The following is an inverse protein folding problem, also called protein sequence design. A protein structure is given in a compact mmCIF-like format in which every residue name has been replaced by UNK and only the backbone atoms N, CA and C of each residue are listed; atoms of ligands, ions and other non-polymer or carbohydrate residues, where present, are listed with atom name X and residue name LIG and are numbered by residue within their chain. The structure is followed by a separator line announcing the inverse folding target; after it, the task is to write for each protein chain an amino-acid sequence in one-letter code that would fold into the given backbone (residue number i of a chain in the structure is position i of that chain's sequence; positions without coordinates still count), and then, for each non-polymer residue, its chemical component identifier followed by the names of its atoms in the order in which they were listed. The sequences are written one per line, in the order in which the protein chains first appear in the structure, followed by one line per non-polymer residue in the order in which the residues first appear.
data_IF_237679254554
#
_entry.id   IF_237679254554
#
_cell.length_a   1.000
_cell.length_b   1.000
_cell.length_c   1.000
_cell.angle_alpha   90.00
_cell.angle_beta   90.00
_cell.angle_gamma   90.00
#
_symmetry.space_group_name_H-M   'P 1'
#
loop_
_entity.id
_entity.type
_entity.pdbx_description
1 polymer ?
#
# COMPACT_ATOMS: atom_id res chain seq x y z
N UNK A 1 -11.36 -33.04 24.19
CA UNK A 1 -10.88 -31.65 23.68
C UNK A 1 -10.53 -31.51 22.53
N UNK A 2 -11.41 -30.20 22.18
CA UNK A 2 -11.56 -29.30 21.02
C UNK A 2 -10.22 -28.78 19.97
N UNK A 3 -8.89 -29.00 19.71
CA UNK A 3 -8.18 -28.91 19.22
C UNK A 3 -9.04 -27.56 17.82
N UNK A 4 -9.02 -26.46 18.86
CA UNK A 4 -9.61 -25.45 17.80
C UNK A 4 -8.58 -25.01 16.65
N UNK A 5 -8.69 -26.01 15.80
CA UNK A 5 -7.82 -25.52 14.30
C UNK A 5 -7.50 -23.89 14.39
N UNK A 6 -6.39 -23.29 14.60
CA UNK A 6 -5.84 -21.99 13.97
C UNK A 6 -6.83 -22.01 12.58
N UNK A 7 -7.49 -20.67 12.42
CA UNK A 7 -8.15 -20.72 11.39
C UNK A 7 -6.63 -19.88 10.71
N UNK A 8 -6.28 -20.26 9.51
CA UNK A 8 -4.94 -19.89 8.79
C UNK A 8 -4.92 -18.72 8.39
N UNK A 9 -3.78 -17.13 8.56
CA UNK A 9 -4.26 -15.93 8.12
C UNK A 9 -3.93 -15.94 6.97
N UNK A 10 -5.01 -15.59 5.99
CA UNK A 10 -4.29 -15.68 4.47
C UNK A 10 -5.07 -14.35 3.98
N UNK A 11 -4.30 -13.60 3.39
CA UNK A 11 -4.31 -12.70 2.12
C UNK A 11 -3.85 -12.10 1.26
N UNK A 12 -4.14 -12.11 -0.13
CA UNK A 12 -3.17 -11.99 -1.14
C UNK A 12 -2.72 -10.85 -1.32
N UNK A 13 -1.73 -10.46 -1.49
CA UNK A 13 -1.14 -9.04 -1.22
C UNK A 13 -0.69 -8.37 -2.96
N UNK A 14 -0.56 -8.85 -3.60
CA UNK A 14 -0.29 -8.54 -5.12
C UNK A 14 -0.38 -9.79 -6.07
N UNK A 15 -0.74 -9.18 -7.60
CA UNK A 15 -0.45 -10.00 -8.63
C UNK A 15 0.23 -9.36 -9.52
N UNK A 16 1.05 -10.14 -10.22
CA UNK A 16 2.09 -9.44 -11.50
C UNK A 16 1.58 -10.81 -12.38
N UNK A 17 2.03 -9.53 -13.81
CA UNK A 17 1.42 -10.25 -15.02
C UNK A 17 2.60 -9.55 -16.20
N UNK A 18 2.75 -10.55 -16.75
CA UNK A 18 3.71 -10.40 -18.46
C UNK A 18 3.02 -10.96 -19.37
N UNK A 19 2.53 -9.92 -20.27
CA UNK A 19 1.74 -10.32 -21.74
C UNK A 19 2.65 -11.70 -22.14
N UNK A 20 1.65 -12.82 -22.18
CA UNK A 20 2.39 -14.24 -22.32
C UNK A 20 3.72 -14.44 -21.94
N UNK A 21 4.02 -14.18 -20.76
CA UNK A 21 5.66 -14.42 -20.20
C UNK A 21 5.14 -15.15 -18.56
N UNK A 22 4.24 -15.30 -18.41
CA UNK A 22 3.90 -16.30 -16.75
C UNK A 22 2.74 -14.59 -16.13
N UNK A 23 2.49 -15.18 -14.85
CA UNK A 23 1.88 -14.56 -13.89
C UNK A 23 2.84 -14.86 -12.25
N UNK A 24 2.38 -14.03 -11.35
CA UNK A 24 2.85 -14.12 -9.98
C UNK A 24 1.90 -13.94 -9.05
N UNK A 25 1.51 -15.04 -8.38
CA UNK A 25 0.46 -14.61 -7.01
C UNK A 25 1.52 -14.17 -5.99
N UNK A 26 1.25 -13.33 -4.99
CA UNK A 26 1.91 -13.18 -4.07
C UNK A 26 1.06 -12.83 -2.89
N UNK A 27 1.06 -13.40 -1.60
CA UNK A 27 0.34 -13.40 -0.20
C UNK A 27 0.79 -13.72 0.49
N UNK A 28 0.06 -13.17 1.84
CA UNK A 28 0.29 -13.63 3.18
C UNK A 28 -0.25 -14.98 3.78
N UNK A 29 0.70 -15.82 4.45
CA UNK A 29 0.25 -17.19 4.64
C UNK A 29 0.75 -17.16 6.44
N UNK A 30 0.07 -17.12 7.33
CA UNK A 30 0.54 -17.04 8.79
C UNK A 30 2.15 -15.95 9.23
N UNK A 31 1.95 -15.02 8.51
CA UNK A 31 3.30 -14.08 8.62
C UNK A 31 4.23 -14.23 7.87
N UNK A 32 4.14 -15.23 6.93
CA UNK A 32 5.15 -15.18 5.62
C UNK A 32 4.52 -15.06 4.56
N UNK A 33 5.52 -14.64 3.59
CA UNK A 33 5.30 -13.98 2.07
C UNK A 33 5.57 -15.56 1.69
N UNK A 34 4.12 -15.81 0.76
CA UNK A 34 4.21 -17.08 -0.60
C UNK A 34 4.21 -16.43 -1.62
N UNK A 35 5.01 -16.39 -2.59
CA UNK A 35 5.11 -16.04 -4.18
C UNK A 35 5.35 -17.22 -4.79
N UNK A 36 3.58 -17.59 -5.69
CA UNK A 36 3.43 -18.76 -6.11
C UNK A 36 3.30 -18.42 -8.05
N UNK A 37 4.74 -18.54 -8.86
CA UNK A 37 4.78 -18.17 -10.56
C UNK A 37 4.23 -19.33 -10.89
N UNK A 38 3.71 -18.45 -11.98
CA UNK A 38 2.86 -19.16 -13.05
C UNK A 38 3.16 -18.99 -14.12
N UNK A 39 3.93 -19.88 -14.98
CA UNK A 39 4.65 -20.03 -15.92
C UNK A 39 3.85 -20.94 -17.14
N UNK A 40 4.10 -20.43 -18.50
CA UNK A 40 3.04 -20.88 -19.49
C UNK A 40 3.19 -22.26 -19.90
N UNK A 41 2.41 -22.95 -19.93
CA UNK A 41 2.32 -24.79 -20.64
C UNK A 41 3.41 -24.87 -21.73
N UNK A 42 3.82 -23.70 -22.74
CA UNK A 42 4.54 -24.09 -23.48
C UNK A 42 5.66 -22.85 -23.47
N UNK A 43 6.26 -22.34 -22.85
CA UNK A 43 7.08 -21.34 -22.58
C UNK A 43 6.39 -19.78 -23.28
N UNK A 44 5.52 -20.04 -24.13
CA UNK A 44 4.94 -18.49 -24.39
C UNK A 44 3.56 -18.87 -24.52
N UNK A 45 2.51 -18.01 -23.93
CA UNK A 45 1.04 -18.15 -24.06
C UNK A 45 0.75 -17.55 -25.67
N UNK A 46 0.46 -18.54 -26.50
CA UNK A 46 -0.17 -17.73 -27.68
C UNK A 46 -1.80 -17.50 -26.96
N UNK A 47 -2.01 -16.24 -26.95
CA UNK A 47 -3.78 -15.75 -26.99
C UNK A 47 -4.33 -16.51 -28.02
N UNK A 48 -4.37 -17.68 -28.15
CA UNK A 48 -5.22 -18.46 -28.62
C UNK A 48 -6.82 -18.70 -27.98
N UNK A 49 -7.38 -17.70 -28.93
CA UNK A 49 -9.14 -17.43 -28.97
C UNK A 49 -9.87 -18.36 -28.89
N UNK A 50 -9.50 -19.76 -28.54
CA UNK A 50 -9.77 -20.99 -28.52
C UNK A 50 -10.80 -20.94 -27.31
N UNK A 51 -11.61 -20.55 -26.79
CA UNK A 51 -12.73 -21.15 -25.77
C UNK A 51 -12.60 -22.43 -26.26
N UNK A 52 -11.79 -23.80 -24.70
CA UNK A 52 -11.62 -24.67 -25.19
C UNK A 52 -11.19 -25.65 -23.68
N UNK A 53 -12.51 -26.40 -23.53
CA UNK A 53 -12.11 -27.43 -22.38
C UNK A 53 -11.14 -27.60 -21.97
N UNK A 54 -10.03 -28.01 -22.53
CA UNK A 54 -9.08 -28.74 -22.99
C UNK A 54 -7.54 -27.87 -22.71
N UNK A 55 -7.84 -26.31 -22.48
CA UNK A 55 -6.94 -25.80 -22.09
C UNK A 55 -6.23 -26.03 -20.66
N UNK A 56 -4.60 -25.75 -20.58
CA UNK A 56 -4.20 -26.17 -20.00
C UNK A 56 -4.08 -25.31 -18.54
N UNK A 57 -3.97 -25.64 -17.90
CA UNK A 57 -4.67 -24.62 -16.19
C UNK A 57 -3.88 -23.80 -15.95
N UNK A 58 -2.60 -24.01 -16.12
CA UNK A 58 -1.17 -23.17 -16.23
C UNK A 58 -1.82 -21.50 -17.00
N UNK A 59 -2.25 -21.65 -18.67
CA UNK A 59 -2.82 -20.46 -19.45
C UNK A 59 -3.74 -19.87 -19.14
N UNK A 60 -5.22 -20.89 -18.89
CA UNK A 60 -6.13 -20.45 -17.81
C UNK A 60 -5.77 -19.36 -17.05
N UNK A 61 -4.56 -19.80 -15.55
CA UNK A 61 -4.85 -19.06 -14.50
C UNK A 61 -3.95 -17.52 -15.17
N UNK A 62 -3.13 -17.61 -15.96
CA UNK A 62 -2.26 -16.42 -16.35
C UNK A 62 -3.49 -15.36 -17.17
N UNK A 63 -4.83 -15.88 -17.72
CA UNK A 63 -5.53 -15.26 -18.31
C UNK A 63 -6.64 -14.79 -16.94
N UNK A 64 -6.77 -15.50 -16.34
CA UNK A 64 -7.37 -14.97 -15.19
C UNK A 64 -7.15 -14.09 -14.30
N UNK A 65 -5.93 -13.83 -13.97
CA UNK A 65 -4.89 -13.16 -13.66
C UNK A 65 -4.68 -11.75 -14.00
N UNK A 66 -4.51 -11.71 -15.50
CA UNK A 66 -4.68 -10.85 -16.85
C UNK A 66 -6.20 -9.76 -16.05
N UNK A 67 -7.04 -10.44 -16.31
CA UNK A 67 -8.77 -9.99 -16.18
C UNK A 67 -8.52 -9.58 -14.72
N UNK A 68 -8.11 -9.94 -13.57
CA UNK A 68 -8.42 -9.34 -12.29
C UNK A 68 -7.27 -8.14 -11.92
N UNK A 69 -5.99 -8.45 -12.72
CA UNK A 69 -5.38 -7.58 -12.62
C UNK A 69 -5.60 -5.51 -13.11
N UNK A 70 -6.34 -6.03 -13.84
CA UNK A 70 -7.51 -4.47 -14.97
C UNK A 70 -8.77 -4.45 -14.41
N UNK A 71 -9.29 -5.15 -13.64
CA UNK A 71 -10.79 -5.51 -13.25
C UNK A 71 -10.64 -3.94 -12.22
N UNK A 72 -12.17 -3.77 -12.48
CA UNK A 72 -12.62 -2.44 -11.85
C UNK A 72 -13.56 -2.49 -11.03
N UNK A 73 -14.27 -3.62 -10.91
CA UNK A 73 -15.25 -4.15 -9.80
C UNK A 73 -14.74 -5.11 -9.14
N UNK A 74 -15.10 -4.70 -7.40
CA UNK A 74 -14.55 -5.28 -6.47
C UNK A 74 -14.97 -6.92 -6.21
N UNK A 75 -16.24 -6.57 -6.39
CA UNK A 75 -16.76 -8.60 -6.21
C UNK A 75 -16.10 -9.26 -7.32
N UNK A 76 -15.82 -9.05 -8.81
CA UNK A 76 -15.61 -9.61 -9.96
C UNK A 76 -13.99 -9.80 -9.57
N UNK A 77 -13.45 -8.50 -9.11
CA UNK A 77 -12.08 -9.13 -9.04
C UNK A 77 -11.96 -10.34 -7.98
N UNK A 78 -12.57 -10.21 -6.66
CA UNK A 78 -12.68 -10.97 -5.85
C UNK A 78 -12.94 -12.43 -6.36
N UNK A 79 -14.05 -12.70 -6.89
CA UNK A 79 -14.35 -13.91 -7.07
C UNK A 79 -12.42 -14.47 -8.38
N UNK A 80 -12.78 -13.81 -9.02
CA UNK A 80 -11.11 -14.04 -10.15
C UNK A 80 -9.86 -14.34 -8.81
N UNK A 81 -9.45 -13.59 -8.31
CA UNK A 81 -8.38 -14.02 -7.09
C UNK A 81 -8.85 -15.43 -6.29
N UNK A 82 -9.80 -15.95 -5.63
CA UNK A 82 -10.61 -16.59 -5.12
C UNK A 82 -10.27 -17.78 -6.08
N UNK A 83 -10.90 -17.87 -6.83
CA UNK A 83 -10.87 -19.10 -8.05
C UNK A 83 -8.74 -19.34 -7.65
N UNK A 84 -8.12 -18.49 -7.88
CA UNK A 84 -6.65 -19.21 -8.44
C UNK A 84 -5.83 -19.26 -7.09
N UNK A 85 -6.08 -18.64 -5.94
CA UNK A 85 -6.04 -18.90 -4.94
C UNK A 85 -6.57 -20.30 -4.05
N UNK A 86 -7.65 -20.43 -4.04
CA UNK A 86 -8.61 -21.77 -4.06
C UNK A 86 -7.35 -22.82 -4.12
N UNK A 87 -7.29 -22.86 -5.60
CA UNK A 87 -6.17 -24.30 -6.40
C UNK A 87 -4.52 -24.32 -5.76
N UNK A 88 -3.99 -22.99 -5.50
CA UNK A 88 -3.07 -23.02 -4.56
C UNK A 88 -2.92 -23.59 -3.99
N UNK A 89 -4.04 -23.33 -2.85
CA UNK A 89 -3.88 -23.26 -1.05
C UNK A 89 -4.58 -25.44 -1.02
N UNK A 90 -5.49 -25.63 -2.47
CA UNK A 90 -5.68 -26.65 -2.21
C UNK A 90 -4.26 -28.00 -2.42
N UNK A 91 -3.21 -27.41 -3.42
CA UNK A 91 -1.97 -27.82 -3.70
C UNK A 91 -0.90 -28.10 -2.88
N UNK A 92 -1.07 -26.54 -1.64
CA UNK A 92 0.21 -25.88 -1.59
C UNK A 92 0.10 -25.76 0.52
N UNK A 93 -1.41 -25.70 0.82
CA UNK A 93 -1.51 -25.44 2.18
C UNK A 93 -0.44 -27.02 3.06
N UNK A 94 -0.69 -27.66 3.16
CA UNK A 94 0.53 -28.56 3.74
C UNK A 94 2.25 -28.25 3.66
N UNK A 95 2.54 -27.85 2.57
CA UNK A 95 3.58 -27.79 2.12
C UNK A 95 4.02 -26.04 2.82
N UNK A 96 3.12 -25.02 3.07
CA UNK A 96 3.23 -23.87 3.62
C UNK A 96 3.70 -24.06 5.14
N UNK A 97 2.56 -24.89 5.78
CA UNK A 97 2.66 -25.21 7.20
C UNK A 97 3.75 -26.02 7.84
N UNK A 98 4.53 -26.74 7.04
CA UNK A 98 5.93 -27.16 7.15
C UNK A 98 6.35 -26.32 7.31
N UNK A 99 6.38 -25.38 6.45
CA UNK A 99 8.03 -24.82 6.58
C UNK A 99 7.86 -23.51 7.12
N UNK A 100 6.79 -23.18 7.92
CA UNK A 100 6.10 -22.11 8.70
C UNK A 100 6.49 -22.83 10.91
N UNK A 101 6.18 -24.18 10.56
CA UNK A 101 6.19 -24.34 12.22
C UNK A 101 7.81 -24.14 12.32
N UNK A 102 9.11 -23.77 12.44
CA UNK A 102 10.10 -23.66 12.37
C UNK A 102 10.94 -22.74 13.19
N UNK A 103 9.98 -21.38 12.96
CA UNK A 103 10.43 -20.38 13.36
C UNK A 103 9.48 -19.66 14.66
N UNK A 104 10.34 -19.03 15.57
CA UNK A 104 9.44 -18.34 16.65
C UNK A 104 9.01 -17.17 16.73
N UNK A 105 7.80 -16.94 16.29
CA UNK A 105 7.01 -16.14 15.38
C UNK A 105 6.71 -14.80 16.39
N UNK A 106 6.70 -14.71 17.99
CA UNK A 106 6.03 -14.43 18.50
C UNK A 106 6.44 -12.74 18.77
N UNK A 107 7.95 -13.33 18.64
CA UNK A 107 9.00 -12.53 19.09
C UNK A 107 9.27 -11.23 17.69
N UNK A 108 9.48 -11.90 16.72
CA UNK A 108 9.77 -11.02 15.18
C UNK A 108 8.36 -10.37 14.96
N UNK A 109 7.61 -10.47 14.90
CA UNK A 109 5.84 -9.53 14.71
C UNK A 109 5.98 -7.99 15.09
N UNK A 110 6.94 -8.21 16.23
CA UNK A 110 7.01 -6.88 17.05
C UNK A 110 7.46 -5.20 16.34
N UNK A 111 8.53 -5.62 15.32
CA UNK A 111 9.43 -4.99 15.01
C UNK A 111 8.94 -4.83 13.46
N UNK A 112 8.96 -3.21 13.00
CA UNK A 112 9.16 -2.58 11.54
C UNK A 112 9.66 -3.94 10.41
N UNK A 113 11.03 -4.30 10.64
CA UNK A 113 11.53 -5.03 10.27
C UNK A 113 11.23 -6.78 9.54
N UNK A 114 9.97 -6.91 10.05
CA UNK A 114 9.27 -8.05 10.30
C UNK A 114 8.50 -7.72 8.85
N UNK A 115 7.73 -6.70 8.71
CA UNK A 115 6.49 -6.24 8.17
C UNK A 115 7.27 -6.38 6.55
N UNK A 116 8.81 -5.39 6.67
CA UNK A 116 9.19 -4.69 5.51
C UNK A 116 10.03 -6.39 4.79
N UNK A 117 10.45 -6.82 5.62
CA UNK A 117 11.31 -8.54 5.22
C UNK A 117 10.72 -9.92 5.84
N UNK A 118 9.44 -9.89 5.60
CA UNK A 118 9.01 -11.15 5.95
C UNK A 118 9.84 -12.60 5.13
N UNK A 119 9.86 -13.27 6.01
CA UNK A 119 10.48 -15.16 5.53
C UNK A 119 9.57 -15.00 4.43
N UNK A 120 10.30 -15.12 3.24
CA UNK A 120 9.19 -15.73 1.68
C UNK A 120 9.90 -16.75 1.49
N UNK A 121 8.88 -17.29 0.81
CA UNK A 121 8.80 -19.00 -0.02
C UNK A 121 8.11 -18.84 -1.28
N UNK A 122 9.65 -19.12 -2.48
CA UNK A 122 8.74 -19.33 -3.70
C UNK A 122 8.63 -20.53 -4.44
N UNK A 123 7.39 -21.04 -5.00
CA UNK A 123 6.80 -22.09 -5.57
C UNK A 123 6.53 -21.62 -7.21
N UNK A 124 6.57 -22.83 -8.16
CA UNK A 124 6.17 -23.07 -8.95
C UNK A 124 4.88 -23.87 -8.92
N UNK A 125 4.12 -23.28 -9.77
CA UNK A 125 2.57 -24.12 -10.30
C UNK A 125 3.15 -25.18 -11.29
N UNK A 126 2.68 -26.53 -10.91
CA UNK A 126 2.52 -27.34 -11.93
C UNK A 126 1.59 -28.42 -12.22
N UNK A 127 1.22 -28.09 -13.08
CA UNK A 127 -0.35 -28.96 -13.78
C UNK A 127 -0.22 -29.82 -14.96
N UNK A 128 0.81 -30.24 -14.87
CA UNK A 128 0.63 -31.52 -15.58
C UNK A 128 -0.72 -32.37 -16.18
N UNK A 129 -0.14 -32.38 -17.46
CA UNK A 129 -1.96 -32.70 -18.52
C UNK A 129 -1.85 -34.71 -17.97
N UNK A 130 -3.38 -35.36 -18.07
CA UNK A 130 -4.11 -34.33 -17.50
C UNK A 130 -4.48 -33.53 -15.57
N UNK A 131 -4.80 -32.64 -16.49
CA UNK A 131 -5.27 -31.64 -14.84
C UNK A 131 -5.43 -32.03 -13.74
N UNK A 132 -6.19 -33.42 -13.32
CA UNK A 132 -5.91 -33.83 -12.04
C UNK A 132 -5.11 -33.81 -10.83
N UNK A 133 -4.07 -33.12 -11.02
CA UNK A 133 -2.74 -33.61 -10.56
C UNK A 133 -1.92 -32.05 -10.47
N UNK A 134 -2.64 -30.91 -9.84
CA UNK A 134 -1.68 -30.01 -9.53
C UNK A 134 -0.79 -30.09 -8.18
N UNK A 135 0.69 -29.63 -8.28
CA UNK A 135 1.10 -29.18 -7.37
C UNK A 135 1.83 -28.41 -7.24
N UNK A 136 2.71 -28.10 -6.11
CA UNK A 136 3.61 -26.80 -5.98
C UNK A 136 5.00 -26.98 -5.93
N UNK A 137 6.02 -26.83 -7.02
CA UNK A 137 7.32 -26.77 -6.59
C UNK A 137 8.05 -25.59 -5.71
N UNK A 138 8.93 -26.38 -4.95
CA UNK A 138 9.75 -25.14 -4.44
C UNK A 138 10.71 -24.36 -5.33
N UNK A 139 11.08 -23.36 -5.50
CA UNK A 139 11.69 -23.11 -6.37
C UNK A 139 13.10 -21.74 -5.48
N UNK A 140 13.87 -21.17 -6.25
CA UNK A 140 14.70 -20.25 -5.76
C UNK A 140 14.19 -18.86 -6.14
N UNK A 141 14.22 -18.04 -5.15
CA UNK A 141 13.85 -16.14 -5.47
C UNK A 141 14.10 -15.89 -7.23
N UNK A 142 15.57 -16.44 -8.01
CA UNK A 142 16.31 -15.86 -8.67
C UNK A 142 15.39 -17.08 -10.30
N UNK A 143 14.67 -17.81 -10.01
CA UNK A 143 13.52 -18.53 -10.52
C UNK A 143 11.79 -18.02 -10.82
N UNK A 144 11.90 -17.01 -9.63
CA UNK A 144 10.56 -16.73 -9.58
C UNK A 144 10.23 -15.66 -10.69
N UNK A 145 8.78 -15.30 -11.31
CA UNK A 145 8.78 -14.86 -11.88
C UNK A 145 8.72 -13.05 -11.79
N UNK A 146 8.43 -12.75 -10.38
CA UNK A 146 8.59 -11.98 -9.54
C UNK A 146 9.83 -11.74 -8.96
N UNK A 147 10.98 -10.76 -8.50
CA UNK A 147 11.53 -10.37 -7.44
C UNK A 147 10.95 -9.66 -6.57
N UNK A 148 10.81 -10.36 -5.39
CA UNK A 148 10.14 -9.77 -4.31
C UNK A 148 11.68 -9.02 -3.53
N UNK A 149 12.97 -9.42 -3.20
CA UNK A 149 14.18 -9.74 -2.49
C UNK A 149 14.73 -8.09 -3.40
N UNK A 150 15.34 -7.34 -1.94
CA UNK A 150 16.41 -6.06 -2.27
C UNK A 150 18.11 -6.74 -2.97
N UNK A 151 18.49 -6.05 -4.05
CA UNK A 151 19.43 -7.16 -4.52
C UNK A 151 20.34 -5.88 -4.35
N UNK A 152 21.43 -6.18 -3.17
CA UNK A 152 22.36 -4.87 -3.09
C UNK A 152 23.46 -4.82 -4.03
N UNK A 153 23.89 -4.78 -4.92
CA UNK A 153 24.75 -4.42 -6.08
C UNK A 153 23.65 -3.60 -6.73
N UNK A 154 22.41 -4.12 -7.44
CA UNK A 154 21.51 -3.45 -8.55
C UNK A 154 20.73 -2.19 -7.34
N UNK A 155 20.54 -2.67 -6.33
CA UNK A 155 20.11 -1.36 -5.22
C UNK A 155 20.34 -0.33 -4.76
N UNK A 156 22.13 -0.92 -4.94
CA UNK A 156 22.95 0.46 -4.27
C UNK A 156 23.37 1.28 -5.67
N UNK A 157 23.03 1.31 -6.46
CA UNK A 157 23.16 1.84 -7.75
C UNK A 157 22.27 2.84 -7.85
N UNK A 158 20.34 2.89 -7.55
CA UNK A 158 19.55 3.98 -7.96
C UNK A 158 19.19 4.60 -6.60
N UNK A 159 19.75 5.82 -7.59
CA UNK A 159 19.81 7.69 -6.83
C UNK A 159 18.07 7.35 -6.94
N UNK A 160 17.95 8.09 -5.48
CA UNK A 160 16.58 8.57 -5.33
C UNK A 160 16.00 9.65 -5.40
N UNK A 161 16.79 10.55 -5.66
CA UNK A 161 17.09 12.21 -5.54
C UNK A 161 15.96 12.70 -4.76
N UNK A 162 15.41 12.62 -3.67
CA UNK A 162 14.85 13.07 -2.50
C UNK A 162 15.29 14.41 -1.99
N UNK A 163 16.74 15.25 -2.24
CA UNK A 163 16.98 16.25 -2.09
C UNK A 163 17.10 16.12 -0.17
N UNK A 164 16.62 15.44 0.69
CA UNK A 164 16.52 15.41 2.15
C UNK A 164 17.37 16.28 2.67
N UNK A 165 16.87 17.04 3.97
CA UNK A 165 18.12 17.68 4.81
C UNK A 165 18.76 17.02 5.68
N UNK A 166 20.13 16.92 5.39
CA UNK A 166 20.77 16.03 5.98
C UNK A 166 21.04 16.27 7.87
N UNK A 167 20.40 16.74 8.47
CA UNK A 167 19.55 17.27 9.98
C UNK A 167 19.02 16.21 10.05
N UNK A 168 17.94 15.56 8.84
CA UNK A 168 16.65 15.06 9.17
C UNK A 168 16.86 13.42 10.01
N UNK A 169 16.08 12.90 11.08
CA UNK A 169 16.92 11.85 11.71
C UNK A 169 16.45 11.06 11.16
N UNK A 170 17.58 9.60 11.25
CA UNK A 170 17.58 8.09 10.39
C UNK A 170 17.25 7.93 11.31
N UNK A 171 16.14 6.16 10.67
CA UNK A 171 16.32 4.75 11.71
C UNK A 171 16.17 3.95 10.99
N UNK A 172 16.33 2.36 11.65
CA UNK A 172 16.50 1.52 11.04
C UNK A 172 15.28 0.83 11.09
N UNK A 173 14.31 -0.11 10.55
CA UNK A 173 13.12 -0.79 10.74
C UNK A 173 13.60 -1.39 12.10
N UNK A 174 14.93 -2.29 12.89
CA UNK A 174 15.12 -2.70 14.11
C UNK A 174 15.04 -1.80 15.01
N UNK A 175 14.90 -0.42 14.95
CA UNK A 175 14.83 0.64 15.85
C UNK A 175 13.27 0.85 15.88
N UNK A 176 12.55 0.39 15.39
CA UNK A 176 10.99 0.76 15.43
C UNK A 176 10.05 -0.59 15.63
N UNK A 177 9.65 -0.48 16.89
CA UNK A 177 8.40 -1.15 17.17
C UNK A 177 6.63 -0.92 16.46
N UNK A 178 6.09 -1.72 16.50
CA UNK A 178 4.54 -1.61 16.03
C UNK A 178 3.51 -1.46 17.10
N UNK A 179 3.16 -0.56 16.97
CA UNK A 179 2.39 0.01 17.78
C UNK A 179 1.17 -0.52 17.46
N UNK A 180 0.12 -0.41 16.16
CA UNK A 180 -1.32 -0.71 15.15
C UNK A 180 -0.59 -0.19 14.15
N UNK A 181 -1.26 -1.89 13.63
CA UNK A 181 -0.98 -1.61 11.86
C UNK A 181 -2.78 -1.05 11.42
N UNK A 182 -2.15 -0.33 10.43
CA UNK A 182 -3.81 0.05 9.72
C UNK A 182 -3.65 -0.33 8.53
N UNK A 183 -2.44 -0.88 7.76
CA UNK A 183 -2.59 -1.45 6.21
C UNK A 183 -1.36 -1.92 6.04
N UNK A 184 -1.39 -3.19 5.72
CA UNK A 184 -0.20 -3.92 4.97
C UNK A 184 -0.01 -4.63 3.94
N UNK A 185 0.94 -4.66 3.77
CA UNK A 185 0.96 -5.56 1.94
C UNK A 185 2.06 -6.60 2.14
N UNK A 186 2.63 -6.97 1.08
CA UNK A 186 4.05 -8.50 0.76
C UNK A 186 4.98 -7.66 1.16
N UNK A 187 5.24 -6.99 1.55
CA UNK A 187 6.39 -6.16 1.96
C UNK A 187 6.37 -4.71 2.02
N UNK A 188 4.91 -4.15 2.41
CA UNK A 188 4.45 -2.33 2.61
C UNK A 188 3.51 -2.27 3.60
N UNK A 189 3.71 -1.61 4.12
CA UNK A 189 3.18 -0.83 5.93
C UNK A 189 2.62 0.62 6.55
N UNK A 190 1.21 0.50 6.51
CA UNK A 190 1.19 2.09 7.07
C UNK A 190 0.65 1.47 8.50
N UNK A 191 1.38 1.97 9.61
CA UNK A 191 0.97 1.72 10.67
C UNK A 191 1.54 3.43 11.76
N UNK A 192 0.62 3.37 12.89
CA UNK A 192 1.57 3.79 14.32
C UNK A 192 2.74 2.95 14.95
N UNK A 193 3.73 3.94 15.33
CA UNK A 193 5.17 2.82 15.47
C UNK A 193 5.28 3.90 16.90
N UNK A 194 6.66 2.59 17.71
CA UNK A 194 6.88 3.22 18.65
C UNK A 194 8.32 3.36 18.03
N UNK A 195 8.70 4.78 18.48
CA UNK A 195 10.60 4.82 18.60
C UNK A 195 11.32 5.85 19.47
N UNK A 196 11.87 5.19 20.05
CA UNK A 196 12.29 5.66 21.39
C UNK A 196 11.74 6.23 22.34
N UNK A 197 10.43 5.58 22.85
CA UNK A 197 8.96 6.46 24.24
C UNK A 197 8.33 7.54 23.26
N UNK A 198 8.48 7.48 22.20
CA UNK A 198 7.95 8.29 21.15
C UNK A 198 6.48 7.79 20.63
N UNK A 199 5.59 7.63 20.22
CA UNK A 199 4.68 7.44 18.96
C UNK A 199 4.66 8.23 17.55
N UNK A 200 4.70 7.56 16.56
CA UNK A 200 4.85 8.57 15.26
C UNK A 200 3.52 7.53 14.17
N UNK A 201 3.62 8.03 13.26
CA UNK A 201 3.03 7.49 12.00
C UNK A 201 4.33 6.99 11.20
N UNK A 202 4.10 5.85 10.69
CA UNK A 202 5.24 5.22 10.09
C UNK A 202 3.79 4.58 8.46
N UNK A 203 4.93 5.18 7.21
CA UNK A 203 4.84 4.35 5.81
C UNK A 203 5.83 4.00 5.41
N UNK A 204 6.31 2.74 5.06
CA UNK A 204 7.12 2.22 4.85
C UNK A 204 6.94 1.00 3.77
N UNK A 205 7.96 0.43 2.83
CA UNK A 205 8.12 -0.98 1.64
C UNK A 205 9.71 -0.83 1.85
N UNK A 206 9.76 -2.35 1.62
CA UNK A 206 10.84 -2.89 1.85
C UNK A 206 11.45 -4.05 0.97
N UNK A 207 11.00 -3.21 -0.65
CA UNK A 207 11.33 -4.22 -1.94
C UNK A 207 12.28 -3.05 -2.67
N UNK A 208 13.04 -3.45 -3.19
CA UNK A 208 14.04 -3.60 -4.43
C UNK A 208 13.71 -1.69 -4.95
N UNK A 209 14.73 -1.43 -5.09
CA UNK A 209 14.72 0.21 -5.34
C UNK A 209 14.25 0.98 -4.87
N UNK A 210 13.89 0.98 -3.57
CA UNK A 210 13.35 1.49 -2.30
C UNK A 210 12.43 2.75 -2.44
N UNK A 211 12.45 3.89 -2.47
CA UNK A 211 11.37 4.60 -2.80
C UNK A 211 10.75 5.09 -4.14
N UNK A 212 12.01 4.82 -5.30
CA UNK A 212 12.07 5.49 -6.76
C UNK A 212 10.79 5.26 -7.38
N UNK A 213 10.05 6.48 -7.58
CA UNK A 213 9.34 6.59 -8.23
C UNK A 213 7.82 6.30 -7.58
N UNK A 214 8.15 6.12 -6.13
CA UNK A 214 6.73 6.05 -5.40
C UNK A 214 5.72 7.10 -4.68
N UNK A 215 4.40 6.73 -4.60
CA UNK A 215 3.79 8.00 -3.62
C UNK A 215 4.29 8.36 -2.18
N UNK A 216 4.89 7.21 -1.99
CA UNK A 216 5.90 7.38 -0.75
C UNK A 216 7.28 8.63 -0.55
N UNK A 217 7.82 8.24 -1.61
CA UNK A 217 8.46 9.11 -2.27
C UNK A 217 8.43 10.53 -2.31
N UNK A 218 7.81 10.45 -2.97
CA UNK A 218 6.70 12.14 -3.37
C UNK A 218 6.26 12.60 -1.97
N UNK A 219 5.79 11.61 -0.90
CA UNK A 219 5.22 12.01 0.45
C UNK A 219 6.35 12.97 1.39
N UNK A 220 7.44 11.97 1.55
CA UNK A 220 8.63 12.52 2.31
C UNK A 220 9.24 13.44 1.37
N UNK A 221 9.31 13.61 0.25
CA UNK A 221 9.61 14.63 -0.32
C UNK A 221 9.01 16.22 0.16
N UNK A 222 7.44 15.77 0.17
CA UNK A 222 6.36 17.15 0.14
C UNK A 222 7.14 17.57 1.94
N UNK A 223 6.55 16.60 2.78
CA UNK A 223 6.72 16.74 3.92
C UNK A 223 8.20 17.08 4.23
N UNK A 224 9.69 17.07 3.56
CA UNK A 224 10.73 17.22 3.84
C UNK A 224 10.86 19.31 3.63
N UNK A 225 10.34 18.91 2.44
CA UNK A 225 9.89 20.67 1.82
C UNK A 225 8.80 21.56 2.67
N UNK A 226 8.21 20.81 3.53
CA UNK A 226 7.50 21.85 4.95
C UNK A 226 7.97 22.15 5.68
N UNK A 227 9.09 21.30 5.98
CA UNK A 227 10.05 21.54 7.38
C UNK A 227 10.67 22.57 7.04
N UNK A 228 10.88 22.88 5.45
CA UNK A 228 12.17 24.05 5.11
C UNK A 228 11.09 25.71 5.43
N UNK A 229 9.47 25.15 4.95
CA UNK A 229 8.94 26.69 4.86
C UNK A 229 7.94 27.01 6.10
N UNK A 230 7.70 25.54 6.99
CA UNK A 230 6.90 25.89 8.20
C UNK A 230 7.34 25.50 9.39
N UNK A 231 7.58 26.61 10.58
CA UNK A 231 7.67 25.83 11.44
C UNK A 231 6.64 25.11 12.56
N UNK A 232 7.10 24.88 13.52
CA UNK A 232 6.26 23.71 13.74
C UNK A 232 4.62 24.38 14.50
N UNK A 233 4.13 23.85 13.70
CA UNK A 233 2.38 24.27 14.20
C UNK A 233 2.12 25.22 13.19
N UNK A 234 2.72 25.98 12.58
CA UNK A 234 2.23 27.05 11.54
C UNK A 234 1.04 26.66 10.83
N UNK A 235 0.56 24.95 10.18
CA UNK A 235 0.18 24.84 9.53
C UNK A 235 -0.32 23.21 10.00
N UNK A 236 -1.77 22.74 10.32
CA UNK A 236 -2.54 22.07 9.87
C UNK A 236 -1.70 20.76 9.26
N UNK A 237 -0.94 20.16 9.43
CA UNK A 237 -0.44 19.33 8.66
C UNK A 237 0.95 18.48 9.37
N UNK A 238 0.96 17.09 9.34
CA UNK A 238 1.71 16.42 10.28
C UNK A 238 3.06 17.27 10.12
N UNK A 239 4.34 17.06 10.65
CA UNK A 239 5.09 17.07 10.42
C UNK A 239 6.38 15.45 10.43
N UNK A 240 7.05 16.31 9.17
CA UNK A 240 8.32 14.84 9.15
C UNK A 240 9.21 14.61 10.75
N UNK A 241 9.61 13.49 10.94
CA UNK A 241 10.29 13.25 12.32
C UNK A 241 11.48 12.39 11.73
N UNK A 242 11.72 11.78 10.44
CA UNK A 242 12.76 11.22 10.64
C UNK A 242 12.55 10.57 9.18
N UNK A 243 13.55 9.45 8.50
CA UNK A 243 12.89 8.27 7.65
C UNK A 243 13.79 7.07 7.69
N UNK A 244 13.51 6.65 6.92
CA UNK A 244 13.87 4.86 7.44
C UNK A 244 14.43 4.39 6.32
N UNK A 245 15.95 4.18 6.94
CA UNK A 245 16.59 3.40 5.92
C UNK A 245 17.23 1.79 5.72
N UNK A 246 17.23 0.96 4.70
CA UNK A 246 17.95 0.16 4.98
C UNK A 246 19.52 -0.32 5.56
N UNK A 247 19.41 -0.96 6.16
CA UNK A 247 20.63 -0.96 6.73
C UNK A 247 22.23 -1.16 6.42
N UNK A 248 22.06 -1.71 5.38
CA UNK A 248 23.15 -2.46 4.26
C UNK A 248 23.29 -1.38 3.42
N UNK A 249 21.79 -1.43 2.28
CA UNK A 249 22.08 -0.70 1.27
C UNK A 249 21.45 1.13 1.33
N UNK A 250 21.35 1.59 2.47
CA UNK A 250 21.01 2.82 2.25
C UNK A 250 19.77 3.34 1.82
N UNK A 251 19.59 2.50 0.68
CA UNK A 251 18.21 3.01 0.24
C UNK A 251 16.92 3.82 1.21
N UNK A 252 16.35 4.25 0.91
CA UNK A 252 15.24 5.14 1.67
C UNK A 252 13.91 3.70 1.62
N UNK A 253 13.67 3.33 3.00
CA UNK A 253 12.41 2.49 2.71
C UNK A 253 11.01 3.47 2.79
N UNK A 254 11.02 4.57 3.68
CA UNK A 254 9.76 5.07 4.17
C UNK A 254 10.04 6.27 5.30
N UNK A 255 9.39 6.81 5.70
CA UNK A 255 8.78 8.08 6.47
C UNK A 255 8.26 7.59 7.65
N UNK A 256 8.82 8.70 8.91
CA UNK A 256 7.80 8.83 9.97
C UNK A 256 7.64 10.25 10.20
N UNK A 257 6.69 10.44 10.42
CA UNK A 257 6.06 11.60 10.64
C UNK A 257 5.14 11.74 11.91
N UNK A 258 4.66 13.01 12.27
CA UNK A 258 3.93 13.43 13.59
C UNK A 258 2.46 12.24 13.45
N UNK A 259 2.11 12.00 14.58
CA UNK A 259 0.74 11.38 14.97
C UNK A 259 0.16 11.77 15.31
N UNK A 260 -1.45 11.92 14.31
CA UNK A 260 -2.67 12.80 14.70
C UNK A 260 -3.20 11.92 15.02
N UNK A 261 -3.71 11.68 16.35
CA UNK A 261 -4.92 10.75 16.21
C UNK A 261 -6.27 11.47 16.34
N UNK A 262 -7.37 10.82 15.42
CA UNK A 262 -8.98 11.48 15.60
C UNK A 262 -9.14 11.05 14.46
N UNK A 263 -10.72 10.83 14.12
CA UNK A 263 -11.29 10.26 12.88
C UNK A 263 -10.97 10.86 11.71
N UNK A 264 -10.95 10.19 10.73
CA UNK A 264 -11.28 10.87 9.22
C UNK A 264 -12.65 11.81 9.00
N UNK A 265 -12.61 12.96 8.01
CA UNK A 265 -13.61 13.99 7.96
C UNK A 265 -14.91 12.90 7.51
N UNK A 266 -14.41 12.07 6.40
CA UNK A 266 -15.13 11.43 6.04
C UNK A 266 -16.13 10.57 7.02
N UNK A 267 -15.63 10.28 8.01
CA UNK A 267 -16.75 9.25 8.79
C UNK A 267 -17.46 10.32 9.65
N UNK A 268 -17.06 11.42 10.25
CA UNK A 268 -17.94 12.24 11.13
C UNK A 268 -18.60 13.40 10.32
N UNK A 269 -18.36 14.31 9.09
CA UNK A 269 -18.78 15.01 8.71
C UNK A 269 -20.90 14.35 8.97
N UNK A 270 -21.21 13.70 8.59
CA UNK A 270 -22.72 13.38 8.78
C UNK A 270 -23.05 13.91 9.89
N UNK A 271 -22.59 13.93 10.87
CA UNK A 271 -22.99 14.26 12.49
C UNK A 271 -22.49 15.73 12.82
N UNK A 272 -21.93 16.01 12.19
CA UNK A 272 -21.21 17.53 12.52
C UNK A 272 -22.38 18.59 12.68
N UNK A 273 -22.14 19.32 13.61
CA UNK A 273 -22.99 20.71 13.75
C UNK A 273 -22.07 21.71 12.66
N UNK A 274 -23.57 22.38 12.41
CA UNK A 274 -23.02 23.75 11.90
C UNK A 274 -21.63 24.48 11.52
N UNK A 275 -21.23 24.51 12.75
CA UNK A 275 -19.92 25.35 13.37
C UNK A 275 -18.83 24.44 13.04
N UNK A 276 -18.81 23.60 13.70
CA UNK A 276 -17.71 22.56 13.13
C UNK A 276 -17.44 22.25 11.87
N UNK A 277 -18.23 21.84 10.94
CA UNK A 277 -18.34 21.76 9.87
C UNK A 277 -17.72 23.66 9.21
N UNK A 278 -18.34 24.91 9.35
CA UNK A 278 -17.66 25.49 8.94
C UNK A 278 -16.19 26.11 9.95
N UNK A 279 -15.96 25.53 10.77
CA UNK A 279 -14.29 25.63 11.31
C UNK A 279 -13.47 25.11 10.38
N UNK A 280 -13.75 23.47 10.38
CA UNK A 280 -13.07 22.74 9.43
C UNK A 280 -12.50 23.27 8.20
N UNK A 281 -14.06 23.93 7.28
CA UNK A 281 -13.70 24.31 5.98
C UNK A 281 -13.10 25.38 5.74
N UNK A 282 -12.85 26.50 6.94
CA UNK A 282 -12.00 27.27 6.98
C UNK A 282 -10.49 27.24 7.16
N UNK A 283 -10.29 26.01 8.46
CA UNK A 283 -8.77 25.31 8.26
C UNK A 283 -8.64 24.39 6.83
N UNK A 284 -8.91 24.05 6.35
CA UNK A 284 -8.83 23.34 4.97
C UNK A 284 -8.44 24.64 4.53
N UNK A 285 -8.84 25.23 3.70
CA UNK A 285 -8.77 26.46 2.84
C UNK A 285 -7.14 26.87 3.39
N UNK A 286 -7.31 27.36 4.61
CA UNK A 286 -5.88 28.18 4.85
C UNK A 286 -5.26 27.44 4.75
N UNK A 287 -5.32 25.88 4.94
CA UNK A 287 -3.90 24.70 5.20
C UNK A 287 -3.52 24.62 3.68
N UNK A 288 -4.26 24.17 2.50
CA UNK A 288 -4.04 24.57 1.24
C UNK A 288 -3.29 25.76 0.71
N UNK A 289 -4.00 26.79 1.01
CA UNK A 289 -3.62 28.92 0.61
C UNK A 289 -2.40 28.88 1.11
N UNK A 290 -1.88 27.90 1.95
CA UNK A 290 -0.49 28.26 2.37
C UNK A 290 0.53 26.95 1.86
N UNK A 291 0.30 26.11 2.09
CA UNK A 291 1.00 25.06 0.73
C UNK A 291 0.86 25.59 -0.77
N UNK A 292 0.23 26.26 -1.12
CA UNK A 292 0.26 26.92 -2.40
C UNK A 292 0.77 27.93 -2.86
N UNK A 293 1.17 29.05 -1.65
CA UNK A 293 1.68 29.98 -1.67
C UNK A 293 3.20 29.95 -1.60
N UNK A 294 3.74 28.94 -0.77
CA UNK A 294 5.12 27.87 -1.20
C UNK A 294 5.55 27.02 -2.13
N UNK A 295 4.48 27.45 -2.94
CA UNK A 295 4.53 26.14 -3.68
C UNK A 295 4.53 25.07 -3.81
N UNK A 296 4.24 24.43 -2.69
CA UNK A 296 3.64 22.96 -2.64
C UNK A 296 1.91 22.71 -2.88
N UNK A 297 2.07 21.13 -3.48
CA UNK A 297 0.55 20.61 -3.46
C UNK A 297 0.10 19.68 -2.53
N UNK A 298 -1.12 19.76 -2.44
CA UNK A 298 -1.90 18.34 -1.55
C UNK A 298 -1.52 17.30 -2.12
N UNK A 299 -2.27 17.28 -3.74
CA UNK A 299 -2.19 16.00 -4.76
C UNK A 299 -3.21 15.31 -4.32
N UNK A 300 -3.85 14.78 -3.14
CA UNK A 300 -4.89 14.43 -3.96
C UNK A 300 -5.70 14.26 -2.58
N UNK A 301 -6.74 15.71 -3.03
CA UNK A 301 -7.52 15.96 -2.19
C UNK A 301 -9.06 15.70 -1.45
N UNK A 302 -8.99 14.95 -0.63
CA UNK A 302 -10.74 14.13 -0.16
C UNK A 302 -11.08 13.88 1.21
N UNK A 303 -12.14 13.56 1.63
CA UNK A 303 -12.07 13.89 3.28
C UNK A 303 -11.84 12.79 3.78
N UNK A 304 -11.65 11.68 3.21
CA UNK A 304 -10.45 10.48 3.80
C UNK A 304 -9.04 11.00 4.48
N UNK A 305 -8.51 11.97 3.32
CA UNK A 305 -7.28 12.09 4.00
C UNK A 305 -7.10 13.72 4.90
N UNK A 306 -8.26 13.69 5.85
CA UNK A 306 -8.14 14.65 6.52
C UNK A 306 -8.55 14.05 7.39
N UNK A 307 -7.61 14.46 8.56
CA UNK A 307 -8.35 14.08 10.06
C UNK A 307 -8.82 15.12 10.78
N UNK A 308 -10.10 15.15 11.74
CA UNK A 308 -9.84 15.69 12.91
C UNK A 308 -9.57 15.10 14.00
N UNK A 309 -8.85 16.02 15.44
CA UNK A 309 -8.02 16.12 16.27
C UNK A 309 -9.33 15.85 17.17
N UNK A 310 -8.56 16.06 18.39
CA UNK A 310 -9.14 15.96 19.70
C UNK A 310 -9.97 17.59 20.10
N UNK A 311 -9.41 18.35 19.51
CA UNK A 311 -9.56 19.77 19.37
C UNK A 311 -10.26 20.46 18.12
N UNK A 312 -11.37 19.08 17.59
CA UNK A 312 -12.19 19.22 16.66
C UNK A 312 -11.48 20.70 15.64
N UNK A 313 -9.38 20.29 15.38
CA UNK A 313 -9.10 21.02 14.32
C UNK A 313 -8.88 19.96 12.93
N UNK A 314 -8.81 20.35 12.13
CA UNK A 314 -8.83 19.77 10.58
C UNK A 314 -7.19 19.62 10.06
N UNK A 315 -6.76 18.70 10.16
CA UNK A 315 -5.66 17.93 9.54
C UNK A 315 -5.34 17.54 8.17
N UNK A 316 -4.61 18.12 7.06
CA UNK A 316 -4.54 17.50 6.09
C UNK A 316 -3.05 16.42 6.12
N UNK A 317 -3.46 15.52 5.65
CA UNK A 317 -2.48 14.01 5.19
C UNK A 317 -2.61 13.47 4.31
N UNK A 318 -1.73 12.73 3.99
CA UNK A 318 -1.31 11.92 2.90
C UNK A 318 -1.00 12.95 1.26
N UNK A 319 0.44 13.31 1.62
CA UNK A 319 1.37 13.81 0.27
C UNK A 319 2.11 13.44 -1.28
N UNK A 320 1.41 11.79 -0.82
CA UNK A 320 1.94 11.03 -1.99
C UNK A 320 1.27 10.92 -2.93
N UNK A 321 0.16 12.13 -3.62
CA UNK A 321 -0.24 12.49 -4.81
C UNK A 321 -1.55 11.46 -4.94
N UNK A 322 -1.83 10.96 -6.61
CA UNK A 322 -2.44 10.06 -6.64
C UNK A 322 -4.01 10.89 -7.69
N UNK A 323 -4.90 10.05 -7.67
CA UNK A 323 -6.44 10.28 -8.30
C UNK A 323 -7.11 9.42 -7.87
N UNK A 324 -7.85 10.37 -7.17
CA UNK A 324 -9.44 9.65 -6.40
C UNK A 324 -10.45 10.23 -7.84
N UNK A 325 -11.29 9.21 -8.17
CA UNK A 325 -11.98 9.56 -8.78
C UNK A 325 -13.67 10.37 -8.07
N UNK A 326 -14.51 11.08 -8.54
CA UNK A 326 -15.14 12.05 -8.28
C UNK A 326 -15.01 13.41 -7.28
N UNK A 327 -13.68 13.06 -6.53
CA UNK A 327 -13.30 14.78 -6.17
C UNK A 327 -12.10 15.22 -6.73
N UNK A 328 -11.18 14.66 -7.84
CA UNK A 328 -10.62 15.66 -8.46
C UNK A 328 -10.84 15.24 -10.20
N UNK A 329 -10.90 15.83 -11.47
CA UNK A 329 -10.47 15.30 -12.57
C UNK A 329 -8.91 14.87 -12.69
N UNK A 330 -9.02 14.10 -13.69
CA UNK A 330 -7.51 13.10 -13.76
C UNK A 330 -6.71 14.31 -14.19
N UNK A 331 -7.06 14.62 -15.28
CA UNK A 331 -6.21 15.71 -16.21
C UNK A 331 -5.46 16.93 -14.84
N UNK A 332 -6.30 17.03 -13.70
CA UNK A 332 -5.96 17.86 -12.80
C UNK A 332 -5.08 17.16 -11.32
N UNK A 333 -4.87 16.02 -11.08
CA UNK A 333 -4.46 15.25 -10.45
C UNK A 333 -2.98 16.06 -10.20
N UNK A 334 -2.95 15.72 -8.49
CA UNK A 334 -1.48 16.61 -8.20
C UNK A 334 -0.94 17.53 -9.02
N UNK A 335 -1.79 18.57 -8.98
CA UNK A 335 -1.37 20.12 -9.22
C UNK A 335 -2.43 20.63 -8.53
N UNK A 336 -1.99 22.16 -8.35
CA UNK A 336 -2.79 23.34 -7.48
C UNK A 336 -4.14 23.04 -7.95
N UNK A 337 -4.59 23.08 -9.52
CA UNK A 337 -5.86 23.27 -9.47
C UNK A 337 -6.78 22.07 -9.63
N UNK A 338 -6.08 20.90 -9.00
CA UNK A 338 -6.82 19.56 -8.14
C UNK A 338 -6.75 19.76 -6.90
N UNK A 339 -5.96 20.16 -6.42
CA UNK A 339 -6.46 21.19 -4.91
C UNK A 339 -7.26 22.26 -4.75
N UNK A 340 -7.41 23.17 -5.73
CA UNK A 340 -8.79 24.18 -5.59
C UNK A 340 -9.86 23.55 -5.90
N UNK A 341 -10.25 22.20 -7.00
CA UNK A 341 -11.01 21.67 -7.26
C UNK A 341 -11.78 20.89 -5.89
N UNK A 342 -10.76 20.04 -5.37
CA UNK A 342 -11.11 19.17 -3.78
C UNK A 342 -11.18 20.15 -2.97
N UNK A 343 -11.16 21.01 -2.97
CA UNK A 343 -11.08 22.18 -1.74
C UNK A 343 -12.67 22.43 -1.85
N UNK A 344 -13.18 23.37 -3.53
CA UNK A 344 -14.67 23.44 -3.29
C UNK A 344 -15.33 21.91 -3.43
N UNK A 345 -15.29 21.02 -3.38
CA UNK A 345 -16.07 19.69 -3.24
C UNK A 345 -16.44 19.36 -1.98
N UNK A 346 -15.26 19.43 -1.49
CA UNK A 346 -14.97 19.35 0.45
C UNK A 346 -15.77 20.73 0.92
N UNK A 347 -15.84 21.75 0.66
CA UNK A 347 -16.48 23.35 1.12
C UNK A 347 -18.60 22.92 0.76
N UNK A 348 -18.77 22.10 -0.17
CA UNK A 348 -19.66 21.53 -0.61
C UNK A 348 -20.25 20.69 0.09
N UNK A 349 -19.88 19.35 0.81
CA UNK A 349 -20.48 18.22 1.30
C UNK A 349 -20.32 19.06 2.76
N UNK A 350 -19.34 19.61 3.25
CA UNK A 350 -19.23 20.08 4.76
C UNK A 350 -20.35 21.80 4.82
N UNK A 351 -20.78 22.24 3.25
CA UNK A 351 -22.24 23.12 3.71
C UNK A 351 -23.38 22.15 3.98
N UNK A 352 -23.27 20.77 3.83
CA UNK A 352 -24.48 20.18 3.60
C UNK A 352 -25.02 19.95 2.67
N UNK A 353 -25.29 19.76 1.79
CA UNK A 353 -25.87 19.59 0.26
C UNK A 353 -27.08 20.01 0.49
N UNK A 354 -27.36 21.11 -0.10
CA UNK A 354 -28.68 21.57 -0.22
C UNK A 354 -28.92 20.93 -1.35
N UNK A 355 -29.91 20.38 -0.96
CA UNK A 355 -31.05 19.09 -2.19
C UNK A 355 -30.53 20.40 -3.89
N UNK A 356 -30.01 20.21 -4.37
CA UNK A 356 -30.49 20.48 -5.95
C UNK A 356 -31.22 20.00 -6.70
N UNK A 357 -32.64 19.90 -6.10
CA UNK A 357 -33.95 19.43 -6.37
C UNK A 357 -35.23 20.12 -6.46
N UNK A 358 -34.64 21.48 -6.89
CA UNK A 358 -36.11 22.35 -7.19
C UNK A 358 -35.36 22.94 -8.48
N UNK A 359 -35.94 22.74 -9.66
CA UNK A 359 -36.11 23.70 -10.48
C UNK A 359 -37.65 22.61 -11.33
N UNK A 360 -38.97 23.34 -11.58
CA UNK A 360 -39.90 21.93 -12.21
C UNK A 360 -40.36 21.82 -13.71
#
# INVERSE_FOLDING_TARGET
MVERQATDDIAVYELHIGVGEGADMVFGFNGCLISVSIFPSNGSSSKDTQEHEDRPLQDHFIDVIEKATVCQDDDEYEELVDEVLAVILDAGRSLFHQLISSQDQQALRESLHHYLFPPSFHFRLEAPAPTSCVSLKTIDSSEAYTTLTIDPVFDQSIDEDLELNPDTPRFTPEDISIAEVFVHGASTITAAVQVQGQEMFCKSRGRGGGLFGTSEARELKCLGEMLKFFPPKAIKVPQLLGYIHHKETKQILGFLRQWVPGPRLSDVVAAATAEKRQKWACQIRQSIELLHQNGLIWGDGKPSNIIIDDKDDAWLIDFGGGYTRGWIDEERAETRQGDEQALQKIIELLSGGEDMSSDP
#
